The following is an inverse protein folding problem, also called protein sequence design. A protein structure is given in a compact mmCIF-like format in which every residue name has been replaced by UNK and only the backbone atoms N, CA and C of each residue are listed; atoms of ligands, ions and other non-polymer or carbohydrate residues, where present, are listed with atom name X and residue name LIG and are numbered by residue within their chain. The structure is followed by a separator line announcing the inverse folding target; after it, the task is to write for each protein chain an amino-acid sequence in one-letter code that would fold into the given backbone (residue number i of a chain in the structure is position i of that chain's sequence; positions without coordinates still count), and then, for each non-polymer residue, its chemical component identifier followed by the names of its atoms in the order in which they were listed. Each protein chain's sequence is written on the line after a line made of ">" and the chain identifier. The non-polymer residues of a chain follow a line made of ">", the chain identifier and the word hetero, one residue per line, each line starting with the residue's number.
data_IF_432611881527
#
_entry.id   IF_432611881527
#
_cell.length_a   1.000
_cell.length_b   1.000
_cell.length_c   1.000
_cell.angle_alpha   90.00
_cell.angle_beta   90.00
_cell.angle_gamma   90.00
#
_symmetry.space_group_name_H-M   'P 1'
#
loop_
_entity.id
_entity.type
_entity.pdbx_description
1 polymer ?
#
# COMPACT_ATOMS: atom_id res chain seq x y z
N UNK A 1 82.40 22.11 -2.79
CA UNK A 1 81.72 21.12 -2.45
C UNK A 1 80.81 21.85 -2.83
N UNK A 2 79.73 21.41 -4.32
CA UNK A 2 78.23 21.37 -4.48
C UNK A 2 77.06 20.69 -3.95
N UNK A 3 76.44 21.54 -2.85
CA UNK A 3 75.26 19.86 -3.36
C UNK A 3 73.92 20.10 -4.24
N UNK A 4 73.77 19.45 -4.88
CA UNK A 4 72.78 18.89 -5.59
C UNK A 4 71.61 19.05 -4.76
N UNK A 5 70.58 19.83 -4.47
CA UNK A 5 68.63 18.78 -4.14
C UNK A 5 67.92 18.27 -5.27
N UNK A 6 68.23 16.91 -4.82
CA UNK A 6 66.94 16.15 -5.46
C UNK A 6 65.66 16.51 -5.29
N UNK A 7 64.97 17.34 -6.14
CA UNK A 7 63.61 17.43 -6.06
C UNK A 7 62.91 16.14 -6.87
N UNK A 8 62.32 15.42 -5.70
CA UNK A 8 61.46 13.82 -5.65
C UNK A 8 60.02 14.46 -5.94
N UNK A 9 59.48 14.12 -6.77
CA UNK A 9 58.21 14.32 -7.47
C UNK A 9 56.91 13.50 -6.52
N UNK A 10 56.43 13.55 -6.15
CA UNK A 10 55.65 12.70 -5.44
C UNK A 10 53.95 12.92 -6.28
N UNK A 11 53.89 12.01 -7.06
CA UNK A 11 52.82 11.79 -7.74
C UNK A 11 51.96 11.10 -6.89
N UNK A 12 50.97 11.58 -6.19
CA UNK A 12 49.49 11.12 -6.17
C UNK A 12 48.68 10.85 -6.74
N UNK A 13 48.37 9.13 -7.27
CA UNK A 13 47.89 8.86 -8.23
C UNK A 13 46.33 8.71 -7.11
N UNK A 14 45.28 9.83 -7.65
CA UNK A 14 43.88 9.93 -6.66
C UNK A 14 42.94 8.94 -7.07
N UNK A 15 42.35 7.71 -6.69
CA UNK A 15 41.56 6.51 -7.17
C UNK A 15 40.34 7.15 -6.89
N UNK A 16 39.38 7.67 -8.22
CA UNK A 16 38.23 8.12 -7.80
C UNK A 16 37.17 6.83 -7.92
N UNK A 17 36.90 6.51 -6.54
CA UNK A 17 35.91 5.59 -5.95
C UNK A 17 34.38 5.83 -7.19
N UNK A 18 34.22 5.15 -7.65
CA UNK A 18 32.84 5.80 -8.30
C UNK A 18 31.21 4.99 -7.46
N UNK A 19 31.05 5.55 -6.00
CA UNK A 19 29.98 5.08 -5.56
C UNK A 19 29.12 5.40 -6.57
N UNK A 20 28.28 4.16 -6.49
CA UNK A 20 27.28 3.70 -7.14
C UNK A 20 25.86 4.20 -6.33
N UNK A 21 25.57 5.79 -6.32
CA UNK A 21 24.05 6.71 -5.33
C UNK A 21 22.94 5.54 -6.12
N UNK A 22 23.16 4.35 -5.67
CA UNK A 22 21.44 3.28 -5.84
C UNK A 22 20.65 4.17 -4.49
N UNK A 23 19.86 5.33 -4.52
CA UNK A 23 18.98 6.28 -3.67
C UNK A 23 17.79 5.25 -3.42
N UNK A 24 17.57 4.69 -2.57
CA UNK A 24 16.17 3.54 -2.43
C UNK A 24 15.38 4.55 -2.73
N UNK A 25 15.14 4.58 -3.51
CA UNK A 25 13.36 5.40 -4.10
C UNK A 25 12.46 4.75 -3.31
N UNK A 26 12.04 4.50 -2.63
CA UNK A 26 10.77 4.00 -1.83
C UNK A 26 9.78 4.00 -2.56
N UNK A 27 9.29 3.35 -3.30
CA UNK A 27 8.21 3.44 -4.47
C UNK A 27 6.81 3.26 -3.70
N UNK A 28 6.46 4.47 -3.68
CA UNK A 28 4.78 4.70 -3.24
C UNK A 28 3.78 4.15 -4.18
N UNK A 29 2.66 3.80 -3.25
CA UNK A 29 1.39 3.65 -4.01
C UNK A 29 0.91 5.19 -4.05
N UNK A 30 -0.06 4.68 -5.55
CA UNK A 30 -0.75 5.70 -6.31
C UNK A 30 -1.86 6.21 -5.08
N UNK A 31 -2.37 7.69 -4.82
CA UNK A 31 -3.57 7.87 -4.24
C UNK A 31 -5.03 7.55 -5.34
N UNK A 32 -5.69 6.92 -4.63
CA UNK A 32 -6.55 6.18 -5.90
C UNK A 32 -7.70 7.48 -5.95
N UNK A 33 -7.54 8.55 -7.27
CA UNK A 33 -8.38 10.08 -7.12
C UNK A 33 -9.87 8.85 -7.45
N UNK A 34 -10.38 9.52 -7.07
CA UNK A 34 -12.31 9.17 -7.82
C UNK A 34 -12.84 7.70 -7.45
N UNK A 35 -12.42 7.26 -6.79
CA UNK A 35 -12.43 5.57 -6.36
C UNK A 35 -13.80 5.42 -5.76
N UNK A 36 -14.52 6.59 -5.46
CA UNK A 36 -16.16 6.16 -4.93
C UNK A 36 -16.56 6.07 -6.21
N UNK A 37 -16.19 6.23 -7.40
CA UNK A 37 -16.90 5.66 -8.88
C UNK A 37 -17.39 4.32 -9.28
N UNK A 38 -15.98 4.14 -8.59
CA UNK A 38 -15.55 2.46 -9.18
C UNK A 38 -16.46 1.30 -8.27
N UNK A 39 -17.13 0.40 -9.06
CA UNK A 39 -17.37 -0.46 -8.22
C UNK A 39 -17.23 -1.05 -7.38
N UNK A 40 -18.13 -0.80 -6.15
CA UNK A 40 -18.23 -0.82 -4.45
C UNK A 40 -18.49 -2.46 -4.48
N UNK A 41 -17.61 -2.93 -3.75
CA UNK A 41 -17.34 -4.74 -3.84
C UNK A 41 -18.15 -4.98 -2.95
N UNK A 42 -17.91 -4.49 -1.81
CA UNK A 42 -18.84 -4.86 -0.39
C UNK A 42 -18.54 -4.06 0.60
N UNK A 43 -19.42 -4.61 1.78
CA UNK A 43 -19.33 -3.70 3.44
C UNK A 43 -19.52 -4.29 4.25
N UNK A 44 -18.56 -3.81 5.48
CA UNK A 44 -18.35 -4.64 6.57
C UNK A 44 -19.01 -3.66 7.85
N UNK A 45 -18.62 -4.30 8.73
CA UNK A 45 -18.93 -3.63 10.03
C UNK A 45 -17.98 -4.40 10.88
N UNK A 46 -17.68 -3.62 11.49
CA UNK A 46 -17.03 -3.98 13.16
C UNK A 46 -17.25 -3.37 14.38
N UNK A 47 -18.24 -3.54 14.99
CA UNK A 47 -18.26 -3.17 16.12
C UNK A 47 -17.72 -3.55 17.13
N UNK A 48 -17.68 -2.91 18.36
CA UNK A 48 -16.80 -3.14 19.77
C UNK A 48 -17.12 -4.52 20.39
N UNK A 49 -16.12 -5.17 21.05
CA UNK A 49 -16.08 -6.53 20.90
C UNK A 49 -15.42 -7.61 20.21
N UNK A 50 -15.28 -7.15 18.63
CA UNK A 50 -14.31 -7.62 17.80
C UNK A 50 -13.09 -7.51 17.94
N UNK A 51 -12.48 -8.69 17.63
CA UNK A 51 -10.70 -8.81 18.28
C UNK A 51 -10.11 -7.90 17.50
N UNK A 52 -10.46 -7.31 16.08
CA UNK A 52 -9.87 -6.35 15.24
C UNK A 52 -10.40 -5.01 15.44
N UNK A 53 -10.83 -4.84 16.59
CA UNK A 53 -12.21 -3.30 16.79
C UNK A 53 -11.19 -2.29 16.87
N UNK A 54 -9.42 -2.19 17.35
CA UNK A 54 -8.87 -1.39 17.48
C UNK A 54 -8.21 -0.99 16.47
N UNK A 55 -8.43 -1.62 15.63
CA UNK A 55 -7.37 -1.41 14.22
C UNK A 55 -8.31 -1.04 13.10
N UNK A 56 -9.76 -1.94 13.04
CA UNK A 56 -10.41 -1.72 12.33
C UNK A 56 -11.87 -1.19 12.61
N UNK A 57 -12.44 -1.10 13.48
CA UNK A 57 -13.84 -0.61 14.13
C UNK A 57 -14.30 0.82 13.28
N UNK A 58 -15.77 -0.13 12.57
CA UNK A 58 -16.33 1.14 12.00
C UNK A 58 -16.99 0.41 10.98
N UNK A 59 -17.37 1.39 9.97
CA UNK A 59 -17.92 0.75 8.38
C UNK A 59 -16.87 1.13 7.69
N UNK A 60 -17.10 -0.25 6.93
CA UNK A 60 -15.87 -0.95 5.95
C UNK A 60 -16.19 -0.41 4.37
N UNK A 61 -16.14 0.25 3.35
CA UNK A 61 -16.67 0.00 2.08
C UNK A 61 -15.33 -0.47 1.14
N UNK A 62 -15.01 -1.64 0.11
CA UNK A 62 -14.51 -1.84 -0.37
C UNK A 62 -15.27 -1.49 -1.47
N UNK A 63 -13.86 -0.66 -2.57
CA UNK A 63 -14.23 -0.18 -3.76
C UNK A 63 -12.79 -1.27 -4.93
N UNK A 64 -13.39 -1.54 -5.71
CA UNK A 64 -12.19 -2.24 -6.65
C UNK A 64 -12.59 -1.11 -8.39
N UNK A 65 -11.16 -0.86 -8.42
CA UNK A 65 -11.35 -0.50 -10.22
C UNK A 65 -11.60 -1.74 -11.43
N UNK A 66 -11.95 -1.29 -12.82
CA UNK A 66 -12.23 -2.53 -13.65
C UNK A 66 -11.24 -3.44 -13.74
N UNK A 67 -10.15 -3.22 -13.36
CA UNK A 67 -9.11 -4.55 -13.59
C UNK A 67 -9.30 -5.57 -12.24
N UNK A 68 -9.25 -4.69 -10.81
CA UNK A 68 -9.48 -5.49 -9.78
C UNK A 68 -10.99 -6.03 -9.77
N UNK A 69 -11.75 -5.53 -10.67
CA UNK A 69 -13.26 -6.37 -10.51
C UNK A 69 -13.08 -7.64 -11.34
N UNK A 70 -12.57 -7.45 -12.65
CA UNK A 70 -12.56 -8.70 -13.79
C UNK A 70 -11.63 -9.60 -12.94
N UNK A 71 -10.45 -9.38 -12.28
CA UNK A 71 -10.01 -10.94 -11.15
C UNK A 71 -10.96 -11.05 -10.44
N UNK A 72 -11.35 -10.25 -9.36
CA UNK A 72 -12.85 -11.07 -8.46
C UNK A 72 -14.32 -11.60 -8.74
N UNK A 73 -14.53 -11.13 -10.19
CA UNK A 73 -15.33 -11.79 -10.86
C UNK A 73 -14.90 -13.30 -11.44
N UNK A 74 -14.16 -13.36 -12.08
CA UNK A 74 -13.54 -14.67 -12.86
C UNK A 74 -12.89 -15.29 -11.59
N UNK A 75 -12.67 -14.92 -10.73
CA UNK A 75 -12.13 -15.66 -9.77
C UNK A 75 -9.73 -16.05 -10.72
N UNK A 76 -9.93 -14.86 -11.04
CA UNK A 76 -8.69 -15.10 -11.62
C UNK A 76 -7.61 -14.45 -10.63
N UNK A 77 -6.80 -14.28 -10.96
CA UNK A 77 -5.32 -13.43 -10.35
C UNK A 77 -5.20 -11.68 -11.19
N UNK A 78 -4.77 -11.11 -10.15
CA UNK A 78 -4.83 -9.87 -10.10
C UNK A 78 -4.04 -9.63 -10.74
N UNK A 79 -4.38 -8.25 -12.08
CA UNK A 79 -3.29 -8.19 -13.23
C UNK A 79 -2.82 -6.79 -12.68
N UNK A 80 -1.36 -6.20 -13.20
CA UNK A 80 -0.60 -4.86 -12.89
C UNK A 80 -1.80 -3.93 -13.74
N UNK A 81 -2.14 -3.06 -12.86
CA UNK A 81 -3.02 -1.62 -12.19
C UNK A 81 -4.41 -2.00 -11.83
N UNK A 82 -4.52 -3.62 -11.12
CA UNK A 82 -5.55 -3.82 -10.19
C UNK A 82 -5.41 -3.06 -8.99
N UNK A 83 -6.53 -2.01 -8.96
CA UNK A 83 -6.47 -1.61 -7.19
C UNK A 83 -7.86 -1.48 -6.64
N UNK A 84 -7.30 -1.97 -5.56
CA UNK A 84 -9.04 -2.23 -4.49
C UNK A 84 -8.30 -0.87 -3.47
N UNK A 85 -9.91 -0.22 -2.93
CA UNK A 85 -9.73 0.62 -1.96
C UNK A 85 -10.68 0.14 -0.91
N UNK A 86 -9.99 0.36 0.75
CA UNK A 86 -10.60 0.26 1.52
C UNK A 86 -10.91 1.32 2.62
N UNK A 87 -12.62 1.71 2.19
CA UNK A 87 -12.88 2.79 2.83
C UNK A 87 -13.27 2.66 4.32
N UNK A 88 -12.10 3.22 5.82
CA UNK A 88 -12.90 2.99 6.83
C UNK A 88 -13.66 4.63 7.46
N UNK A 89 -14.44 4.19 7.80
CA UNK A 89 -15.21 5.26 8.60
C UNK A 89 -16.17 4.79 9.90
N UNK A 90 -15.55 5.92 10.70
CA UNK A 90 -16.54 5.75 12.37
C UNK A 90 -17.94 5.24 12.10
N UNK A 91 -18.67 3.99 12.69
CA UNK A 91 -19.96 3.81 13.13
C UNK A 91 -20.64 4.72 13.81
N UNK A 92 -21.74 5.16 13.54
CA UNK A 92 -22.71 5.51 14.12
C UNK A 92 -23.99 5.23 15.08
N UNK A 93 -24.53 4.83 16.10
CA UNK A 93 -25.76 4.71 16.00
C UNK A 93 -26.75 5.32 16.56
N UNK A 94 -27.96 5.44 15.85
CA UNK A 94 -28.85 6.67 16.08
C UNK A 94 -30.08 5.85 15.63
N UNK A 95 -30.94 6.13 16.54
CA UNK A 95 -32.66 5.62 16.55
C UNK A 95 -32.25 4.35 15.85
N UNK A 96 -32.07 3.17 16.09
CA UNK A 96 -31.22 1.95 15.75
C UNK A 96 -30.91 1.84 14.52
N UNK A 97 -30.32 2.64 13.76
CA UNK A 97 -29.33 2.50 12.96
C UNK A 97 -28.25 2.49 12.87
N UNK A 98 -27.21 2.42 12.09
CA UNK A 98 -25.89 2.16 12.25
C UNK A 98 -25.65 3.40 10.94
N UNK A 99 -25.02 3.91 11.03
CA UNK A 99 -24.89 5.32 9.90
C UNK A 99 -23.58 5.69 9.34
N UNK A 100 -22.99 6.06 8.82
CA UNK A 100 -21.53 6.81 8.55
C UNK A 100 -21.11 7.72 9.22
N UNK A 101 -20.17 7.56 10.15
CA UNK A 101 -19.54 8.49 10.54
C UNK A 101 -18.35 9.28 9.84
N UNK A 102 -17.44 10.12 10.89
CA UNK A 102 -16.05 10.97 10.11
C UNK A 102 -14.98 9.24 9.55
N UNK A 103 -14.52 9.92 8.68
CA UNK A 103 -13.50 8.96 7.97
C UNK A 103 -12.32 8.84 8.79
N UNK A 104 -12.14 7.62 8.79
CA UNK A 104 -10.65 7.36 9.72
C UNK A 104 -9.48 6.98 8.75
N UNK A 105 -9.59 6.47 7.69
CA UNK A 105 -8.25 5.66 6.93
C UNK A 105 -9.17 5.98 5.22
N UNK A 106 -7.87 5.55 4.47
CA UNK A 106 -8.32 4.83 2.76
C UNK A 106 -7.17 3.90 2.55
N UNK A 107 -7.18 2.82 2.75
CA UNK A 107 -6.68 1.68 2.87
C UNK A 107 -6.47 1.16 1.10
N UNK A 108 -4.87 1.23 0.54
CA UNK A 108 -4.53 1.01 -1.14
C UNK A 108 -4.31 -0.24 -1.09
N UNK A 109 -4.31 -1.00 -1.50
CA UNK A 109 -3.82 -2.00 -2.38
C UNK A 109 -3.81 -1.95 -3.69
N UNK A 110 -2.58 -1.55 -4.41
CA UNK A 110 -2.39 -1.55 -5.93
C UNK A 110 -1.36 -2.78 -6.61
N UNK A 111 -1.48 -3.44 -7.42
CA UNK A 111 -0.91 -4.32 -8.13
C UNK A 111 0.05 -4.27 -8.99
N UNK A 112 1.01 -3.90 -8.62
CA UNK A 112 2.47 -3.40 -9.93
C UNK A 112 3.56 -4.45 -9.26
N UNK A 113 3.66 -5.41 -10.21
CA UNK A 113 5.33 -6.61 -9.71
C UNK A 113 6.39 -5.45 -10.29
N UNK A 114 6.75 -5.64 -10.75
CA UNK A 114 7.43 -4.03 -11.08
C UNK A 114 7.84 -3.14 -10.06
N UNK A 115 6.95 -2.42 -9.64
CA UNK A 115 7.40 -1.77 -8.71
C UNK A 115 7.49 -2.01 -7.25
N UNK A 116 5.87 -3.28 -7.01
CA UNK A 116 6.51 -4.28 -5.31
C UNK A 116 7.10 -5.16 -5.32
N UNK A 117 8.18 -5.71 -5.69
CA UNK A 117 8.56 -7.68 -5.90
C UNK A 117 8.66 -7.47 -4.43
N UNK A 118 9.45 -7.01 -3.53
CA UNK A 118 9.31 -7.24 -2.52
C UNK A 118 7.94 -7.70 -1.85
N UNK A 119 7.34 -7.13 -2.06
CA UNK A 119 5.73 -7.40 -1.21
C UNK A 119 4.70 -8.75 -2.40
N UNK A 120 5.33 -9.08 -3.22
CA UNK A 120 4.59 -9.91 -3.66
C UNK A 120 3.81 -9.43 -4.98
N UNK A 121 4.39 -8.33 -5.59
CA UNK A 121 3.90 -7.43 -6.22
C UNK A 121 2.55 -6.89 -5.98
N UNK A 122 2.43 -6.58 -5.09
CA UNK A 122 1.42 -5.39 -4.12
C UNK A 122 2.33 -4.57 -3.46
N UNK A 123 1.33 -3.55 -3.90
CA UNK A 123 2.12 -1.82 -3.11
C UNK A 123 0.62 -1.99 -2.15
N UNK A 124 1.33 -1.57 -0.83
CA UNK A 124 -0.02 -0.95 0.35
C UNK A 124 0.30 0.38 0.84
N UNK A 125 -0.49 0.72 0.98
CA UNK A 125 -0.61 2.11 1.92
C UNK A 125 -1.80 2.37 2.29
N UNK A 126 -2.03 3.01 3.75
CA UNK A 126 -2.98 3.88 4.51
C UNK A 126 -2.81 5.68 4.50
N UNK A 127 -3.68 5.76 4.06
CA UNK A 127 -3.92 7.86 4.22
C UNK A 127 -4.79 8.00 5.32
N UNK A 128 -4.37 8.67 6.08
CA UNK A 128 -4.95 8.88 7.38
C UNK A 128 -6.08 10.33 7.08
N UNK A 129 -7.46 9.74 7.44
CA UNK A 129 -8.56 10.69 7.41
C UNK A 129 -9.08 11.00 6.01
N UNK A 130 -8.06 9.76 4.52
CA UNK A 130 -7.92 10.18 3.41
C UNK A 130 -7.33 11.13 2.52
N UNK A 131 -6.62 11.51 3.34
CA UNK A 131 -5.22 12.69 3.45
C UNK A 131 -4.64 12.10 2.64
N UNK A 132 -4.20 12.31 1.07
CA UNK A 132 -3.13 11.97 -0.12
C UNK A 132 -1.15 12.27 0.72
N UNK A 133 -1.38 13.37 1.39
CA UNK A 133 -0.32 13.93 2.03
C UNK A 133 -0.10 13.06 3.53
N UNK A 134 -0.99 12.21 4.20
CA UNK A 134 -0.46 11.57 5.28
C UNK A 134 -0.83 10.56 4.81
N UNK A 135 0.42 9.89 4.85
CA UNK A 135 0.88 8.44 4.48
C UNK A 135 0.95 8.15 5.44
N UNK A 136 0.91 6.59 6.06
CA UNK A 136 0.96 6.14 7.16
C UNK A 136 1.77 4.96 7.12
N UNK A 137 1.99 3.80 6.06
CA UNK A 137 2.72 2.69 5.74
C UNK A 137 4.38 3.39 5.76
N UNK A 138 5.54 2.54 6.71
CA UNK A 138 6.62 2.09 6.33
C UNK A 138 7.25 1.49 6.12
N UNK A 139 6.66 0.09 6.14
CA UNK A 139 6.98 -1.10 5.87
C UNK A 139 4.96 -2.13 5.72
N UNK A 140 5.79 -1.60 4.25
CA UNK A 140 4.30 -2.62 3.46
C UNK A 140 4.55 -4.21 3.93
N UNK A 141 5.35 -4.93 4.07
CA UNK A 141 6.02 -6.14 3.97
C UNK A 141 5.33 -6.80 6.04
N UNK A 142 5.44 -5.56 6.62
CA UNK A 142 5.12 -6.06 8.02
C UNK A 142 3.63 -5.57 8.62
N UNK A 143 3.62 -4.58 8.40
CA UNK A 143 2.20 -3.74 8.50
C UNK A 143 1.22 -4.41 7.58
N UNK A 144 1.72 -4.90 6.26
CA UNK A 144 0.12 -4.84 5.60
C UNK A 144 0.37 -6.33 5.18
N UNK A 145 1.33 -6.98 4.24
CA UNK A 145 1.33 -8.26 3.85
C UNK A 145 1.01 -9.32 4.36
N UNK A 146 1.95 -8.87 6.10
CA UNK A 146 2.14 -9.90 6.69
C UNK A 146 0.84 -10.68 7.39
N UNK A 147 -0.26 -9.91 7.36
CA UNK A 147 -1.77 -10.61 7.65
C UNK A 147 -2.06 -11.05 6.08
N UNK A 148 -1.99 -10.09 5.31
CA UNK A 148 -2.78 -10.32 3.72
C UNK A 148 -2.05 -12.16 3.29
N UNK A 149 -0.76 -12.18 3.79
CA UNK A 149 -0.11 -13.80 3.88
C UNK A 149 -1.20 -14.96 3.91
N UNK A 150 -2.20 -14.81 4.85
CA UNK A 150 -3.24 -15.88 4.55
C UNK A 150 -4.27 -16.22 3.85
N UNK A 151 -4.44 -15.16 2.58
CA UNK A 151 -5.49 -15.06 1.75
C UNK A 151 -4.80 -15.41 0.36
N UNK A 152 -3.35 -15.69 0.45
CA UNK A 152 -2.26 -16.22 -0.59
C UNK A 152 -3.06 -17.00 -1.96
N UNK A 153 -4.41 -17.78 -1.66
CA UNK A 153 -4.64 -18.71 -2.56
C UNK A 153 -5.87 -17.34 -3.54
N UNK A 154 -6.12 -16.57 -3.08
CA UNK A 154 -6.64 -15.10 -3.96
C UNK A 154 -5.54 -14.29 -4.05
N UNK A 155 -4.73 -14.33 -4.18
CA UNK A 155 -3.86 -13.48 -4.56
C UNK A 155 -3.85 -12.30 -3.81
N UNK A 156 -3.82 -12.97 -2.49
CA UNK A 156 -3.35 -11.75 -1.32
C UNK A 156 -5.04 -10.77 -0.48
N UNK A 157 -5.93 -10.85 -1.27
CA UNK A 157 -7.11 -10.13 -1.26
C UNK A 157 -8.36 -11.19 -0.28
N UNK A 158 -8.85 -10.75 0.47
CA UNK A 158 -9.85 -10.79 1.41
C UNK A 158 -10.88 -10.76 0.62
N UNK A 159 -11.45 -9.79 -0.14
CA UNK A 159 -12.81 -9.07 -0.62
C UNK A 159 -12.88 -10.66 -1.95
N UNK A 160 -14.36 -11.43 -1.87
CA UNK A 160 -14.79 -12.01 -2.84
C UNK A 160 -15.79 -11.21 -3.13
N UNK A 161 -16.11 -11.20 -4.87
CA UNK A 161 -17.74 -10.45 -4.78
C UNK A 161 -18.47 -11.14 -4.54
N UNK A 162 -19.60 -10.69 -5.14
CA UNK A 162 -20.99 -11.21 -4.46
C UNK A 162 -21.60 -11.22 -5.98
N UNK A 163 -21.77 -12.78 -5.95
CA UNK A 163 -22.37 -13.09 -7.57
C UNK A 163 -24.23 -13.24 -7.41
N UNK A 164 -24.52 -13.86 -6.40
CA UNK A 164 -25.87 -13.86 -6.07
C UNK A 164 -26.96 -12.51 -6.18
#
# INVERSE_FOLDING_TARGET
>A
MKNYYIIGLVIVICTLTVQSIFGNRQTKVTFPVDYRSWTHVKSVVIMKGHVNYNAFGGIHHVYANDKAITALKGGKSFTKGSVLVFDLLEEKIENNTIIEGPRKVIGVMEKDPDRFPETEGWGFEDFKLGDPEQRMVTNMREQCLSCHKSEKASDFVYSKYRLD
#
